data_IF_468927148863
#
_entry.id   IF_468927148863
#
_cell.length_a   1.000
_cell.length_b   1.000
_cell.length_c   1.000
_cell.angle_alpha   90.00
_cell.angle_beta   90.00
_cell.angle_gamma   90.00
#
_symmetry.space_group_name_H-M   'P 1'
#
loop_
_entity.id
_entity.type
_entity.pdbx_description
1 polymer ?
#
# COMPACT_ATOMS: atom_id res chain seq x y z
N UNK A 1 -7.46 5.58 1.38
CA UNK A 1 -8.75 5.14 1.28
C UNK A 1 -8.88 3.90 0.78
N UNK A 2 -10.00 3.17 1.19
CA UNK A 2 -9.78 1.42 1.14
C UNK A 2 -11.40 1.43 -0.03
N UNK A 3 -11.57 1.77 -1.18
CA UNK A 3 -13.06 1.54 -2.00
C UNK A 3 -13.21 -0.17 -2.05
N UNK A 4 -14.27 -0.26 -2.19
CA UNK A 4 -14.93 -1.72 -2.66
C UNK A 4 -13.80 -1.92 -3.86
N UNK A 5 -13.66 -3.54 -3.73
CA UNK A 5 -12.83 -4.26 -5.05
C UNK A 5 -13.38 -4.97 -6.20
N UNK A 6 -14.66 -4.77 -6.32
CA UNK A 6 -15.72 -5.05 -7.09
C UNK A 6 -15.53 -6.60 -7.42
N UNK A 7 -15.54 -7.40 -6.48
CA UNK A 7 -14.95 -8.89 -6.56
C UNK A 7 -16.13 -9.59 -6.71
N UNK A 8 -17.44 -8.70 -6.80
CA UNK A 8 -18.87 -9.46 -7.20
C UNK A 8 -19.04 -10.23 -6.34
N UNK A 9 -18.62 -10.45 -4.98
CA UNK A 9 -18.50 -11.45 -4.07
C UNK A 9 -19.79 -10.85 -3.11
N UNK A 10 -20.91 -11.67 -2.27
CA UNK A 10 -21.65 -11.33 -1.45
C UNK A 10 -20.80 -11.48 0.18
N UNK A 11 -20.52 -9.86 0.51
CA UNK A 11 -20.05 -9.41 1.78
C UNK A 11 -21.04 -9.75 2.89
N UNK A 12 -21.20 -11.22 3.91
CA UNK A 12 -21.64 -11.43 4.44
C UNK A 12 -21.21 -11.80 5.58
N UNK A 13 -20.75 -11.06 6.58
CA UNK A 13 -20.39 -11.48 7.90
C UNK A 13 -20.83 -12.67 9.17
N UNK A 14 -20.46 -13.54 8.75
CA UNK A 14 -20.82 -14.46 10.13
C UNK A 14 -20.07 -14.27 11.66
N UNK A 15 -20.47 -14.19 12.10
CA UNK A 15 -20.33 -14.21 13.68
C UNK A 15 -20.68 -15.46 15.04
N UNK A 16 -19.85 -15.80 15.66
CA UNK A 16 -20.59 -17.17 16.39
C UNK A 16 -20.38 -16.20 17.56
N UNK A 17 -21.28 -16.17 18.03
CA UNK A 17 -21.74 -15.70 19.76
C UNK A 17 -22.07 -16.76 20.58
N UNK A 18 -21.21 -16.98 21.38
CA UNK A 18 -21.70 -17.79 22.79
C UNK A 18 -20.81 -19.03 22.63
N UNK A 19 -20.78 -20.35 23.66
CA UNK A 19 -19.86 -21.24 23.45
C UNK A 19 -21.10 -22.60 23.02
N UNK A 20 -22.02 -22.12 22.63
CA UNK A 20 -23.04 -22.83 22.11
C UNK A 20 -23.00 -22.94 20.38
N UNK A 21 -22.32 -22.15 19.77
CA UNK A 21 -22.29 -22.31 18.20
C UNK A 21 -23.07 -21.60 17.62
N UNK A 22 -23.98 -20.88 18.00
CA UNK A 22 -24.74 -19.87 17.61
C UNK A 22 -24.84 -18.93 16.26
N UNK A 23 -24.41 -19.14 15.16
CA UNK A 23 -24.17 -18.22 13.90
C UNK A 23 -25.12 -17.06 14.00
N UNK A 24 -24.52 -15.97 13.99
CA UNK A 24 -25.34 -14.63 13.54
C UNK A 24 -25.06 -14.32 11.86
N UNK A 25 -25.80 -14.64 11.18
CA UNK A 25 -25.40 -13.99 9.68
C UNK A 25 -25.50 -12.42 9.79
N UNK A 26 -25.04 -11.84 10.05
CA UNK A 26 -24.76 -9.85 9.97
C UNK A 26 -25.09 -9.84 8.14
N UNK A 27 -26.71 -9.88 7.90
CA UNK A 27 -27.31 -9.09 6.25
C UNK A 27 -26.92 -8.01 6.40
N UNK A 28 -26.41 -7.74 5.12
CA UNK A 28 -26.01 -6.00 4.75
C UNK A 28 -27.22 -5.55 4.93
N UNK A 29 -27.15 -4.44 5.21
CA UNK A 29 -28.36 -3.08 5.44
C UNK A 29 -28.93 -2.72 3.97
N UNK A 30 -30.12 -2.68 4.41
CA UNK A 30 -30.75 -2.76 2.35
C UNK A 30 -29.74 -1.61 1.93
N UNK A 31 -29.29 -0.30 2.96
CA UNK A 31 -28.72 0.47 2.01
C UNK A 31 -27.43 0.48 1.44
N UNK A 32 -26.81 -0.83 2.44
CA UNK A 32 -25.79 -1.20 2.03
C UNK A 32 -25.38 -2.23 1.34
N UNK A 33 -26.41 -2.87 0.53
CA UNK A 33 -27.24 -3.75 -0.40
C UNK A 33 -27.25 -3.00 -1.48
N UNK A 34 -27.98 -2.09 -1.35
CA UNK A 34 -28.26 -0.91 -2.26
C UNK A 34 -27.12 0.20 -2.76
N UNK A 35 -26.21 0.48 -2.15
CA UNK A 35 -25.18 0.89 -2.63
C UNK A 35 -24.32 0.17 -3.18
N UNK A 36 -24.01 -1.03 -3.19
CA UNK A 36 -23.36 -1.86 -3.76
C UNK A 36 -23.81 -2.50 -5.00
N UNK A 37 -24.77 -2.95 -5.00
CA UNK A 37 -25.66 -3.16 -6.51
C UNK A 37 -25.89 -2.07 -7.45
N UNK A 38 -26.57 -1.09 -6.83
CA UNK A 38 -26.92 0.04 -7.79
C UNK A 38 -25.54 0.55 -8.96
N UNK A 39 -23.95 0.71 -7.71
CA UNK A 39 -23.39 1.39 -8.03
C UNK A 39 -22.42 0.21 -9.46
N UNK A 40 -22.37 -0.96 -9.38
CA UNK A 40 -22.31 -1.76 -9.96
C UNK A 40 -23.10 -2.58 -11.02
N UNK A 41 -24.82 -2.06 -11.18
CA UNK A 41 -25.56 -2.74 -11.92
C UNK A 41 -25.11 -2.87 -13.21
N UNK A 42 -24.25 -2.19 -13.69
CA UNK A 42 -23.47 -2.06 -15.16
C UNK A 42 -22.10 -2.95 -15.17
N UNK A 43 -22.22 -3.42 -14.25
CA UNK A 43 -20.40 -3.76 -14.41
C UNK A 43 -19.23 -2.81 -13.61
N UNK A 44 -18.21 -3.03 -14.29
CA UNK A 44 -16.84 -2.40 -14.47
C UNK A 44 -17.06 -0.79 -14.54
N UNK A 45 -17.80 -0.04 -15.81
CA UNK A 45 -17.89 0.98 -16.00
C UNK A 45 -18.78 1.84 -14.97
N UNK A 46 -20.04 1.26 -14.32
CA UNK A 46 -20.23 1.91 -13.31
C UNK A 46 -19.67 1.98 -11.71
N UNK A 47 -18.76 1.36 -11.78
CA UNK A 47 -17.75 1.40 -10.59
C UNK A 47 -16.77 2.36 -10.98
N UNK A 48 -16.63 2.50 -12.07
CA UNK A 48 -15.28 3.94 -12.23
C UNK A 48 -15.86 4.74 -12.48
N UNK A 49 -16.95 5.08 -12.90
CA UNK A 49 -18.04 6.05 -12.52
C UNK A 49 -18.01 6.63 -11.02
N UNK A 50 -18.36 5.88 -9.97
CA UNK A 50 -18.23 5.95 -9.07
C UNK A 50 -16.97 6.13 -7.96
N UNK A 51 -16.07 5.35 -8.50
CA UNK A 51 -14.55 5.93 -7.88
C UNK A 51 -13.97 7.38 -8.26
N UNK A 52 -14.28 7.22 -9.80
CA UNK A 52 -14.05 8.66 -10.37
C UNK A 52 -14.87 10.18 -9.78
N UNK A 53 -15.80 9.63 -9.57
CA UNK A 53 -16.77 11.06 -9.06
C UNK A 53 -16.25 11.33 -7.49
N UNK A 54 -15.79 10.03 -6.92
CA UNK A 54 -15.37 10.62 -5.73
C UNK A 54 -13.79 11.09 -5.67
N UNK A 55 -12.97 10.51 -6.18
CA UNK A 55 -11.23 10.56 -6.29
C UNK A 55 -11.77 12.20 -6.42
N UNK A 56 -12.55 12.83 -7.87
CA UNK A 56 -12.47 14.17 -7.89
C UNK A 56 -12.50 15.59 -6.76
N UNK A 57 -14.21 14.70 -5.63
CA UNK A 57 -13.72 15.33 -4.64
C UNK A 57 -13.01 15.51 -3.87
N UNK A 58 -12.29 13.96 -3.58
CA UNK A 58 -11.08 14.05 -2.85
C UNK A 58 -9.79 15.51 -3.06
N UNK A 59 -9.97 14.99 -4.65
CA UNK A 59 -8.74 16.05 -4.96
C UNK A 59 -9.18 17.58 -4.82
N UNK A 60 -10.40 17.82 -4.80
CA UNK A 60 -10.74 18.98 -4.45
C UNK A 60 -10.51 19.60 -3.17
N UNK A 61 -10.93 18.63 -2.04
CA UNK A 61 -10.43 18.70 -0.94
C UNK A 61 -8.68 18.75 -0.09
N UNK A 62 -8.35 18.05 -0.99
CA UNK A 62 -6.96 17.45 -0.63
C UNK A 62 -5.81 19.35 -0.56
N UNK A 63 -5.25 19.30 0.23
CA UNK A 63 -4.48 20.62 0.38
C UNK A 63 -2.97 20.55 -0.35
N UNK A 64 -2.97 21.65 -1.17
CA UNK A 64 -1.46 21.72 -1.97
C UNK A 64 -0.24 20.54 -1.39
N UNK A 65 -0.18 20.50 -0.35
CA UNK A 65 1.06 19.61 0.17
C UNK A 65 0.49 17.93 0.53
N UNK A 66 -0.66 17.93 -0.15
CA UNK A 66 -1.61 16.37 0.69
C UNK A 66 -1.26 15.44 0.00
N UNK A 67 -1.26 14.14 0.48
CA UNK A 67 -1.30 13.19 -0.72
C UNK A 67 -2.53 12.24 -0.50
N UNK A 68 -2.75 11.39 -1.57
CA UNK A 68 -4.09 10.05 -1.39
C UNK A 68 -3.28 8.75 -1.59
N UNK A 69 -3.61 7.91 -0.60
CA UNK A 69 -3.29 6.60 -0.74
C UNK A 69 -4.35 6.02 -1.13
N UNK A 70 -4.47 5.03 -2.09
CA UNK A 70 -5.54 4.50 -2.66
C UNK A 70 -5.42 2.61 -2.86
N UNK A 71 -5.91 2.29 -1.91
CA UNK A 71 -5.46 0.61 -1.85
C UNK A 71 -6.61 -0.26 -2.52
N UNK A 72 -6.25 -0.81 -3.59
CA UNK A 72 -6.59 -1.87 -4.19
C UNK A 72 -5.99 -3.41 -4.34
N UNK A 73 -7.06 -4.27 -4.69
CA UNK A 73 -6.38 -5.45 -5.34
C UNK A 73 -6.36 -5.93 -6.54
N UNK A 74 -6.00 -7.11 -7.01
CA UNK A 74 -5.63 -7.03 -8.41
C UNK A 74 -6.18 -6.78 -9.40
N UNK A 75 -7.53 -6.93 -8.64
CA UNK A 75 -8.91 -7.08 -9.72
C UNK A 75 -9.36 -5.41 -10.81
N UNK A 76 -8.92 -4.75 -9.46
CA UNK A 76 -9.23 -3.58 -10.26
C UNK A 76 -8.15 -2.24 -9.92
N UNK A 77 -6.85 -2.79 -9.40
CA UNK A 77 -5.65 -1.91 -9.51
C UNK A 77 -5.86 -1.28 -10.44
N UNK A 78 -4.98 -1.75 -11.70
CA UNK A 78 -5.12 -1.32 -12.98
C UNK A 78 -6.16 -0.29 -13.84
N UNK A 79 -7.53 -0.75 -13.31
CA UNK A 79 -8.36 0.54 -13.94
C UNK A 79 -8.51 1.56 -12.97
N UNK A 80 -8.28 1.27 -12.00
CA UNK A 80 -8.18 2.57 -10.46
C UNK A 80 -6.71 3.96 -10.79
N UNK A 81 -5.48 2.89 -11.05
CA UNK A 81 -4.57 3.56 -11.94
C UNK A 81 -5.02 4.80 -13.03
N UNK A 82 -5.45 3.95 -14.23
CA UNK A 82 -5.80 4.78 -15.16
C UNK A 82 -6.93 6.11 -14.55
N UNK A 83 -7.82 5.93 -13.47
CA UNK A 83 -8.73 7.15 -12.79
C UNK A 83 -7.72 8.33 -12.40
N UNK A 84 -6.74 7.46 -11.50
CA UNK A 84 -5.85 8.27 -10.86
C UNK A 84 -5.16 9.02 -11.69
N UNK A 85 -4.98 9.27 -12.98
CA UNK A 85 -3.59 9.74 -13.84
C UNK A 85 -4.69 10.53 -14.40
N UNK A 86 -6.23 9.91 -14.50
CA UNK A 86 -6.27 11.03 -15.28
C UNK A 86 -7.13 12.31 -14.04
N UNK A 87 -7.70 12.01 -13.08
CA UNK A 87 -8.01 12.77 -12.23
C UNK A 87 -6.95 13.84 -11.35
N UNK A 88 -6.06 13.15 -10.80
CA UNK A 88 -4.88 13.72 -10.41
C UNK A 88 -3.52 14.06 -10.91
N UNK A 89 -3.33 14.13 -12.57
CA UNK A 89 -2.23 14.15 -13.72
C UNK A 89 -1.36 13.13 -13.08
N UNK A 90 -0.95 12.42 -14.49
CA UNK A 90 0.46 10.82 -14.49
C UNK A 90 1.63 11.95 -13.41
N UNK A 91 2.14 13.39 -13.38
CA UNK A 91 3.31 14.17 -13.21
C UNK A 91 2.39 14.12 -11.56
N UNK A 92 1.88 13.85 -10.69
CA UNK A 92 1.51 14.20 -9.67
C UNK A 92 1.46 12.39 -9.08
N UNK A 93 1.92 11.56 -10.10
CA UNK A 93 2.34 10.07 -9.45
C UNK A 93 3.26 10.19 -8.47
N UNK A 94 3.38 9.69 -7.13
CA UNK A 94 4.12 9.56 -6.18
C UNK A 94 5.23 8.30 -6.21
N UNK A 95 4.01 7.10 -6.34
CA UNK A 95 4.72 6.01 -5.98
C UNK A 95 3.40 4.47 -6.38
N UNK A 96 3.86 3.50 -6.37
CA UNK A 96 3.20 2.12 -6.54
C UNK A 96 3.66 1.23 -5.56
N UNK A 97 3.17 0.92 -4.18
CA UNK A 97 3.11 0.09 -3.06
C UNK A 97 2.91 -1.24 -3.38
N UNK A 98 3.57 -2.60 -3.24
CA UNK A 98 3.50 -3.43 -3.26
C UNK A 98 3.17 -4.28 -1.39
N UNK A 99 1.74 -4.46 -1.01
CA UNK A 99 1.57 -4.32 0.38
C UNK A 99 1.75 -6.35 0.61
N UNK A 100 2.57 -7.09 0.84
CA UNK A 100 2.75 -8.05 0.83
C UNK A 100 2.41 -8.89 1.95
N UNK A 101 1.66 -9.78 1.91
CA UNK A 101 1.15 -10.36 3.53
C UNK A 101 1.49 -12.28 4.01
N UNK A 102 1.73 -12.31 4.33
CA UNK A 102 2.05 -14.07 4.65
C UNK A 102 0.60 -14.58 5.07
N UNK A 103 0.37 -15.60 4.75
CA UNK A 103 -0.61 -16.49 5.02
C UNK A 103 -1.01 -17.84 4.00
N UNK A 104 -1.78 -18.58 4.17
CA UNK A 104 -1.64 -19.74 3.99
C UNK A 104 -1.56 -19.67 1.97
N UNK A 105 -0.81 -20.81 1.81
CA UNK A 105 -0.93 -20.85 0.24
C UNK A 105 -1.70 -21.88 -0.37
N UNK A 106 -2.90 -21.65 -0.95
CA UNK A 106 -3.39 -22.88 -1.66
C UNK A 106 -2.45 -23.37 -2.87
N UNK A 107 -2.19 -24.76 -2.97
CA UNK A 107 -2.13 -25.38 -4.54
C UNK A 107 -2.57 -25.09 -5.45
N UNK A 108 -2.17 -24.39 -5.88
CA UNK A 108 -2.99 -23.34 -7.25
C UNK A 108 -2.39 -24.35 -8.78
N UNK A 109 -3.57 -24.69 -9.90
CA UNK A 109 -3.30 -25.53 -10.66
C UNK A 109 -2.55 -24.77 -11.69
N UNK A 110 -2.49 -23.70 -11.99
CA UNK A 110 -2.21 -22.80 -13.20
C UNK A 110 -1.63 -21.30 -13.30
N UNK A 111 -1.84 -21.03 -11.88
CA UNK A 111 -0.97 -19.41 -11.55
C UNK A 111 -0.25 -19.50 -9.87
N UNK A 112 0.60 -18.40 -10.09
CA UNK A 112 0.68 -18.31 -8.57
C UNK A 112 0.09 -17.94 -7.98
N UNK A 113 0.38 -18.16 -6.29
CA UNK A 113 -0.89 -17.78 -5.21
C UNK A 113 -0.82 -16.03 -4.92
N UNK A 114 -1.84 -15.39 -5.22
CA UNK A 114 -1.85 -13.99 -4.95
C UNK A 114 -1.31 -13.55 -3.30
N UNK A 115 -0.43 -12.81 -3.14
CA UNK A 115 0.23 -12.29 -1.68
C UNK A 115 0.55 -10.86 -1.53
N UNK A 116 -0.60 -10.50 -2.48
CA UNK A 116 0.28 -8.77 -2.05
C UNK A 116 -1.30 -8.29 -3.05
N UNK A 117 -1.35 -6.95 -1.95
CA UNK A 117 -2.25 -5.63 -2.76
C UNK A 117 -1.98 -4.61 -3.22
N UNK A 118 -2.28 -3.90 -3.92
CA UNK A 118 -1.42 -2.51 -4.09
C UNK A 118 -1.46 -1.03 -3.68
N UNK A 119 -1.05 -0.23 -3.38
CA UNK A 119 -1.81 1.07 -2.41
C UNK A 119 -0.92 1.71 -3.58
N UNK A 120 -1.78 2.49 -4.40
CA UNK A 120 -1.22 3.66 -5.34
C UNK A 120 -1.46 4.60 -4.57
N UNK A 121 -0.16 5.76 -4.79
CA UNK A 121 -0.01 6.68 -4.33
C UNK A 121 0.12 7.76 -5.11
N UNK A 122 -0.57 9.44 -5.17
CA UNK A 122 -0.49 10.19 -5.85
C UNK A 122 -0.69 11.57 -4.20
N UNK A 123 0.16 12.63 -5.30
CA UNK A 123 0.07 13.99 -4.59
C UNK A 123 -0.87 15.02 -4.95
N UNK A 124 -1.21 15.89 -4.26
CA UNK A 124 -1.97 16.88 -5.15
C UNK A 124 -1.18 17.95 -6.11
N UNK A 125 -0.07 18.20 -5.79
CA UNK A 125 1.16 19.30 -6.35
C UNK A 125 2.40 18.24 -6.12
N UNK A 126 3.15 19.13 -7.02
CA UNK A 126 4.70 18.50 -6.58
C UNK A 126 5.48 19.13 -5.46
N UNK A 127 4.58 20.06 -4.81
CA UNK A 127 4.76 20.21 -3.16
C UNK A 127 4.76 19.58 -2.36
N UNK A 128 4.19 18.17 -2.60
CA UNK A 128 3.85 17.22 -1.50
C UNK A 128 4.82 17.25 -0.01
N UNK A 129 4.25 17.13 1.12
CA UNK A 129 5.07 16.59 2.06
C UNK A 129 5.62 14.80 2.03
N UNK A 130 6.99 14.96 1.91
CA UNK A 130 7.25 13.78 1.92
C UNK A 130 8.44 13.13 3.19
N UNK A 131 8.58 12.68 3.94
CA UNK A 131 8.86 12.55 5.08
C UNK A 131 9.89 10.80 4.73
N UNK A 132 10.89 11.22 4.52
CA UNK A 132 12.17 9.99 4.66
C UNK A 132 11.58 9.15 5.99
N UNK A 133 11.02 7.75 5.85
CA UNK A 133 10.92 6.28 6.75
C UNK A 133 11.65 5.73 6.92
N UNK A 134 12.09 5.25 7.71
CA UNK A 134 13.44 4.30 8.00
C UNK A 134 12.92 3.07 8.57
N UNK A 135 13.53 1.92 8.71
CA UNK A 135 13.33 0.68 9.36
C UNK A 135 15.13 0.07 10.25
N UNK A 136 14.37 -0.68 11.22
CA UNK A 136 15.56 -0.84 11.60
C UNK A 136 16.58 -1.90 10.49
N UNK A 137 17.93 -1.60 10.65
CA UNK A 137 18.91 -2.11 9.94
C UNK A 137 19.04 -3.76 9.93
N UNK A 138 19.10 -4.12 8.96
CA UNK A 138 19.04 -5.49 8.17
C UNK A 138 20.11 -6.36 9.27
N UNK A 139 20.38 -7.39 9.40
CA UNK A 139 21.31 -7.86 10.84
C UNK A 139 22.83 -8.18 9.53
N UNK A 140 22.31 -8.51 8.13
CA UNK A 140 23.15 -8.67 7.14
C UNK A 140 24.23 -7.78 6.78
N UNK A 141 23.33 -6.05 6.80
CA UNK A 141 23.72 -5.02 6.96
C UNK A 141 25.32 -4.44 7.67
N UNK A 142 24.50 -4.77 9.46
CA UNK A 142 24.89 -4.64 10.46
C UNK A 142 26.36 -5.25 10.49
N UNK A 143 26.39 -6.63 9.97
CA UNK A 143 27.30 -7.39 10.37
C UNK A 143 28.54 -6.57 9.00
N UNK A 144 28.53 -5.73 8.56
CA UNK A 144 29.64 -5.46 7.37
C UNK A 144 30.23 -4.38 8.46
N UNK A 145 29.98 -3.90 9.57
CA UNK A 145 30.50 -2.93 10.63
C UNK A 145 31.49 -3.39 11.09
N UNK A 146 32.96 -2.97 11.26
CA UNK A 146 33.88 -3.48 12.36
C UNK A 146 33.84 -2.16 13.63
N UNK A 147 34.16 -2.89 14.94
CA UNK A 147 34.24 -1.61 16.15
C UNK A 147 36.10 -0.98 15.97
N UNK A 148 35.67 0.42 15.81
CA UNK A 148 36.75 0.85 16.42
C UNK A 148 37.22 1.00 17.58
N UNK A 149 38.62 1.82 18.57
CA UNK A 149 39.05 1.73 19.67
C UNK A 149 38.21 2.25 20.77
N UNK A 150 37.36 2.83 20.14
CA UNK A 150 36.03 3.63 21.11
C UNK A 150 34.70 2.51 21.36
N UNK A 151 34.87 1.60 20.90
CA UNK A 151 33.81 0.55 20.23
C UNK A 151 32.52 0.61 19.20
N UNK A 152 32.89 1.87 18.61
CA UNK A 152 31.59 2.28 17.81
C UNK A 152 31.86 1.43 16.14
N UNK A 153 30.47 1.11 16.06
CA UNK A 153 30.53 0.49 14.71
C UNK A 153 31.06 1.45 13.26
N UNK A 154 32.13 0.99 12.64
CA UNK A 154 31.72 1.97 11.23
C UNK A 154 32.57 0.85 10.22
N UNK A 155 32.16 0.94 8.73
CA UNK A 155 33.01 0.70 7.90
C UNK A 155 33.62 1.40 7.07
N UNK A 156 34.37 1.06 6.10
CA UNK A 156 34.95 1.98 4.95
C UNK A 156 33.96 1.12 3.61
N UNK A 157 33.90 2.74 3.15
CA UNK A 157 32.93 2.43 1.78
C UNK A 157 33.66 3.39 0.61
N UNK A 158 33.91 3.01 -0.46
CA UNK A 158 34.15 3.64 -1.73
C UNK A 158 32.48 4.32 -2.70
N UNK A 159 32.83 5.22 -2.62
CA UNK A 159 31.49 6.43 -3.25
C UNK A 159 32.07 5.68 -5.22
N UNK A 160 31.37 5.18 -5.82
CA UNK A 160 32.08 4.90 -6.82
C UNK A 160 31.91 6.36 -8.18
N UNK A 161 30.64 6.72 -7.53
CA UNK A 161 29.81 8.54 -8.28
C UNK A 161 31.22 9.34 -7.83
N UNK A 162 31.15 9.56 -6.80
CA UNK A 162 31.69 10.88 -5.91
C UNK A 162 33.21 10.94 -5.92
N UNK A 163 33.92 9.45 -5.87
CA UNK A 163 35.63 8.87 -6.07
C UNK A 163 36.30 9.33 -5.05
N UNK A 164 35.75 8.80 -3.70
CA UNK A 164 36.41 9.06 -2.92
C UNK A 164 36.42 7.76 -1.92
N UNK A 165 37.36 7.03 -0.72
CA UNK A 165 37.13 6.24 0.51
C UNK A 165 36.15 7.18 1.47
N UNK A 166 35.19 7.02 2.08
CA UNK A 166 34.38 7.63 3.02
C UNK A 166 34.47 6.29 4.48
N UNK A 167 34.70 6.81 5.47
CA UNK A 167 34.03 5.89 6.43
C UNK A 167 32.67 6.31 7.07
N UNK A 168 32.15 5.33 7.29
CA UNK A 168 30.55 5.74 7.38
C UNK A 168 30.76 4.71 9.26
N UNK A 169 29.97 5.25 9.75
CA UNK A 169 29.66 5.22 10.89
C UNK A 169 27.98 4.29 11.18
N UNK A 170 27.76 3.59 11.82
CA UNK A 170 26.32 2.70 12.01
C UNK A 170 25.51 4.05 12.69
N UNK A 171 26.02 4.45 13.95
CA UNK A 171 25.28 6.06 14.34
C UNK A 171 25.07 6.95 13.73
N UNK A 172 25.64 7.07 12.88
CA UNK A 172 25.13 8.24 11.89
C UNK A 172 24.44 7.90 10.99
N UNK A 173 23.54 7.17 10.84
CA UNK A 173 22.76 6.24 10.07
C UNK A 173 21.56 5.92 10.57
N UNK A 174 20.15 6.61 10.65
CA UNK A 174 19.13 6.41 11.17
C UNK A 174 18.54 4.83 11.18
N UNK A 175 18.75 4.20 10.26
CA UNK A 175 18.40 3.11 9.36
C UNK A 175 18.27 2.64 7.82
N UNK A 176 17.82 1.78 7.64
CA UNK A 176 17.46 1.17 6.32
C UNK A 176 15.91 2.41 5.91
N UNK A 177 16.10 2.57 4.75
CA UNK A 177 15.23 3.39 3.82
C UNK A 177 13.85 2.54 3.64
N UNK A 178 12.84 2.93 3.62
CA UNK A 178 11.34 1.83 3.17
C UNK A 178 11.58 2.17 2.32
N UNK A 179 11.28 0.92 1.48
CA UNK A 179 11.27 0.98 -0.04
C UNK A 179 9.78 0.19 -0.32
N UNK A 180 8.85 0.47 -1.56
CA UNK A 180 7.70 0.28 -2.20
C UNK A 180 7.23 -1.43 -1.90
N UNK A 181 8.14 -2.43 -1.22
CA UNK A 181 7.50 -3.78 -0.56
C UNK A 181 7.42 -3.62 0.91
N UNK A 182 5.87 -3.52 1.42
CA UNK A 182 5.79 -3.65 2.21
C UNK A 182 5.63 -5.22 2.85
N UNK A 183 6.43 -5.46 4.11
CA UNK A 183 5.75 -6.99 4.39
C UNK A 183 6.22 -6.94 5.72
N UNK A 184 6.00 -5.97 6.52
CA UNK A 184 5.92 -5.80 8.14
C UNK A 184 4.72 -5.62 8.39
N UNK A 185 3.77 -5.08 7.56
CA UNK A 185 2.51 -4.79 7.94
C UNK A 185 1.57 -5.86 7.98
N UNK A 186 0.86 -6.54 9.14
CA UNK A 186 -0.27 -7.42 8.66
C UNK A 186 -1.29 -7.15 8.39
N UNK A 187 -2.12 -7.50 7.55
CA UNK A 187 -3.39 -7.37 6.69
C UNK A 187 -4.34 -7.29 7.68
#
# INVERSE_FOLDING_TARGET
IDPPFATGADFSFTTEIGESGDEIIKEQSAIEEKAYRDTWGRGTASYLDMVSSRLRLIRDLLSPRGTIYVHCDWHVNHLIRGVLDEVFDTDNFVNEIAWHYFGFKRKTASNFPRKHDTILVYAGTDEHTWNVQYKPHRPEYVARFKKDKSGRLYRDDVNPTAGGARTIYLDGVPGDIVDSVWDDIPP
#
